data_IF_119843197367
#
_entry.id   IF_119843197367
#
_cell.length_a   1.000
_cell.length_b   1.000
_cell.length_c   1.000
_cell.angle_alpha   90.00
_cell.angle_beta   90.00
_cell.angle_gamma   90.00
#
_symmetry.space_group_name_H-M   'P 1'
#
loop_
_entity.id
_entity.type
_entity.pdbx_description
1 polymer ?
#
# COMPACT_ATOMS: atom_id res chain seq x y z
N UNK A 1 -19.50 -5.44 -21.16
CA UNK A 1 -19.82 -4.17 -20.18
C UNK A 1 -18.56 -4.09 -19.25
N UNK A 2 -17.71 -2.60 -19.48
CA UNK A 2 -16.87 -2.39 -18.81
C UNK A 2 -17.29 -1.89 -17.74
N UNK A 3 -17.00 -3.08 -16.42
CA UNK A 3 -17.30 -2.30 -14.61
C UNK A 3 -16.61 -1.71 -14.46
N UNK A 4 -17.11 -0.44 -14.05
CA UNK A 4 -16.61 0.78 -13.11
C UNK A 4 -15.88 0.54 -12.10
N UNK A 5 -14.77 0.71 -12.22
CA UNK A 5 -14.08 0.14 -10.65
C UNK A 5 -13.87 1.68 -10.09
N UNK A 6 -14.41 1.87 -8.88
CA UNK A 6 -14.43 2.86 -7.95
C UNK A 6 -12.83 2.73 -7.29
N UNK A 7 -12.82 4.32 -6.94
CA UNK A 7 -11.31 4.08 -6.43
C UNK A 7 -11.31 3.22 -5.06
N UNK A 8 -10.31 2.57 -4.60
CA UNK A 8 -10.48 2.20 -3.28
C UNK A 8 -9.60 2.85 -2.11
N UNK A 9 -9.35 2.93 -0.67
CA UNK A 9 -9.08 3.31 -0.23
C UNK A 9 -8.67 2.57 1.12
N UNK A 10 -7.48 2.28 1.14
CA UNK A 10 -6.85 2.23 2.25
C UNK A 10 -6.32 2.70 3.60
N UNK A 11 -6.22 2.46 5.22
CA UNK A 11 -5.91 3.25 6.05
C UNK A 11 -4.67 2.27 6.87
N UNK A 12 -3.75 2.65 6.84
CA UNK A 12 -2.23 2.50 7.76
C UNK A 12 -2.11 3.09 8.89
N UNK A 13 -2.25 2.48 10.12
CA UNK A 13 -2.16 2.93 11.47
C UNK A 13 -0.83 2.64 11.81
N UNK A 14 0.42 3.57 11.52
CA UNK A 14 2.01 3.33 12.03
C UNK A 14 1.55 2.62 13.77
N UNK A 15 3.01 2.39 13.93
CA UNK A 15 2.89 2.49 15.46
C UNK A 15 3.78 3.75 15.80
N UNK A 16 3.26 3.89 17.27
CA UNK A 16 4.20 4.92 17.65
C UNK A 16 5.42 5.27 17.96
N UNK A 17 6.35 6.13 17.39
CA UNK A 17 7.96 6.45 17.06
C UNK A 17 7.92 6.50 19.24
N UNK A 18 9.28 5.39 18.86
CA UNK A 18 10.52 6.02 20.26
C UNK A 18 10.26 7.39 20.24
N UNK A 19 10.28 8.19 20.12
CA UNK A 19 10.10 9.66 19.95
C UNK A 19 8.71 10.20 20.44
N UNK A 20 8.18 10.08 20.05
CA UNK A 20 6.28 10.17 20.41
C UNK A 20 6.02 9.26 21.85
N UNK A 21 6.69 8.29 21.75
CA UNK A 21 6.50 7.61 23.17
C UNK A 21 7.11 8.33 24.31
N UNK A 22 8.32 8.80 24.33
CA UNK A 22 9.08 9.38 25.06
C UNK A 22 8.92 10.96 25.41
N UNK A 23 7.68 11.31 24.67
CA UNK A 23 6.99 12.60 24.40
C UNK A 23 5.93 12.04 25.42
N UNK A 24 5.21 11.50 25.69
CA UNK A 24 4.32 10.48 26.01
C UNK A 24 3.22 11.25 25.83
N UNK A 25 3.12 10.98 24.22
CA UNK A 25 1.93 10.62 23.05
C UNK A 25 0.61 9.67 23.12
N UNK A 26 -0.13 9.66 23.49
CA UNK A 26 -0.94 8.52 23.52
C UNK A 26 -1.46 8.08 22.37
N UNK A 27 -2.01 6.99 22.13
CA UNK A 27 -2.73 6.46 20.68
C UNK A 27 -4.12 6.66 20.64
N UNK A 28 -4.38 7.72 19.63
CA UNK A 28 -5.80 8.22 19.59
C UNK A 28 -6.25 7.65 18.35
N UNK A 29 -5.68 6.76 17.35
CA UNK A 29 -6.61 6.01 16.74
C UNK A 29 -6.31 4.41 17.10
N UNK A 30 -7.56 3.83 16.54
CA UNK A 30 -7.41 2.22 16.33
C UNK A 30 -8.02 1.37 15.39
N UNK A 31 -7.44 0.51 15.07
CA UNK A 31 -8.12 0.06 14.08
C UNK A 31 -9.31 -0.85 15.04
N UNK A 32 -10.54 -1.32 14.22
CA UNK A 32 -11.64 -1.84 15.21
C UNK A 32 -11.49 -3.29 14.21
N UNK A 33 -11.56 -3.84 15.63
CA UNK A 33 -11.35 -5.99 15.23
C UNK A 33 -12.40 -6.37 13.83
N UNK A 34 -11.81 -7.15 13.46
CA UNK A 34 -12.75 -7.71 12.00
C UNK A 34 -13.36 -6.81 11.24
N UNK A 35 -13.22 -5.32 11.26
CA UNK A 35 -13.73 -4.71 9.88
C UNK A 35 -13.01 -4.08 9.52
N UNK A 36 -12.97 -3.34 8.59
CA UNK A 36 -12.42 -2.11 7.71
C UNK A 36 -12.31 -0.66 7.98
N UNK A 37 -12.46 -0.37 9.70
CA UNK A 37 -12.91 0.87 10.47
C UNK A 37 -11.62 1.58 11.04
N UNK A 38 -11.50 2.09 11.49
CA UNK A 38 -10.68 2.84 12.48
C UNK A 38 -11.63 3.87 12.93
N UNK A 39 -11.17 3.80 14.63
CA UNK A 39 -11.72 4.53 15.85
C UNK A 39 -10.77 5.84 15.55
N UNK A 40 -11.24 6.89 15.69
CA UNK A 40 -10.64 8.17 16.21
C UNK A 40 -11.32 9.04 17.79
N UNK A 41 -10.13 8.54 18.59
CA UNK A 41 -10.51 9.04 19.83
C UNK A 41 -11.60 7.92 20.62
N UNK A 42 -12.81 8.20 21.42
CA UNK A 42 -13.71 7.33 21.95
C UNK A 42 -14.71 6.84 21.40
N UNK A 43 -15.12 7.41 20.12
CA UNK A 43 -16.30 7.12 19.61
C UNK A 43 -16.66 7.09 17.73
N UNK A 44 -15.67 7.76 16.84
CA UNK A 44 -15.75 8.30 15.70
C UNK A 44 -15.71 6.95 14.80
N UNK A 45 -16.25 6.29 13.84
CA UNK A 45 -15.93 6.02 13.45
C UNK A 45 -15.77 6.20 12.00
N UNK A 46 -14.85 5.94 11.42
CA UNK A 46 -14.22 6.02 9.79
C UNK A 46 -14.28 4.48 8.66
N UNK A 47 -15.12 4.05 8.07
CA UNK A 47 -15.14 3.14 7.33
C UNK A 47 -14.07 3.22 5.71
N UNK A 48 -13.30 2.20 5.58
CA UNK A 48 -12.14 1.80 4.56
C UNK A 48 -12.99 0.64 3.76
N UNK A 49 -11.92 0.43 2.52
CA UNK A 49 -11.71 -0.67 2.08
C UNK A 49 -11.16 -1.73 2.67
N UNK A 50 -9.87 -1.07 3.22
CA UNK A 50 -9.22 -2.20 4.33
C UNK A 50 -8.49 -1.23 5.29
N UNK A 51 -8.50 -1.67 6.23
CA UNK A 51 -8.32 -0.82 7.73
C UNK A 51 -6.63 -1.75 8.33
N UNK A 52 -5.41 -0.91 8.17
CA UNK A 52 -4.21 -2.03 8.74
C UNK A 52 -3.66 -1.28 10.41
N UNK A 53 -3.73 -2.19 11.26
CA UNK A 53 -3.39 -1.66 12.54
C UNK A 53 -1.51 -1.63 12.72
N UNK A 54 -1.19 -1.22 13.87
CA UNK A 54 0.58 -0.88 13.87
C UNK A 54 0.94 -2.15 13.45
N UNK A 55 0.33 -3.62 13.59
CA UNK A 55 1.38 -4.55 13.76
C UNK A 55 1.08 -5.16 12.02
N UNK A 56 1.07 -4.29 11.40
CA UNK A 56 0.60 -5.26 9.86
C UNK A 56 1.70 -5.08 9.25
N UNK A 57 1.88 -6.23 8.99
CA UNK A 57 3.41 -6.48 7.44
C UNK A 57 3.53 -5.84 6.08
N UNK A 58 4.76 -5.23 5.78
CA UNK A 58 4.21 -5.16 4.40
C UNK A 58 3.48 -5.84 3.18
N UNK A 59 4.16 -7.27 3.37
CA UNK A 59 3.03 -8.06 2.75
C UNK A 59 1.50 -8.16 3.21
N UNK A 60 1.13 -8.04 4.22
CA UNK A 60 0.00 -8.20 4.34
C UNK A 60 -1.17 -6.65 3.53
N UNK A 61 -0.44 -5.56 3.60
CA UNK A 61 -0.85 -4.34 2.86
C UNK A 61 -0.80 -4.78 1.40
N UNK A 62 0.52 -5.11 1.17
CA UNK A 62 0.66 -5.73 -0.34
C UNK A 62 -0.32 -6.53 -0.93
N UNK A 63 -0.36 -7.95 -0.49
CA UNK A 63 -1.13 -8.72 -0.82
C UNK A 63 -2.89 -8.08 -0.90
N UNK A 64 -3.41 -7.67 0.38
CA UNK A 64 -4.49 -7.12 0.24
C UNK A 64 -5.11 -5.86 -1.35
N UNK A 65 -3.90 -5.15 -0.85
CA UNK A 65 -4.15 -3.74 -1.92
C UNK A 65 -4.09 -3.31 -3.29
N UNK A 66 -2.66 -4.16 -3.28
CA UNK A 66 -1.58 -3.96 -4.69
C UNK A 66 -2.12 -5.14 -5.79
N UNK A 67 -1.56 -6.41 -4.94
CA UNK A 67 -1.73 -7.53 -5.58
C UNK A 67 -2.36 -7.97 -6.99
N UNK A 68 -3.79 -7.40 -6.74
CA UNK A 68 -4.73 -7.72 -7.59
C UNK A 68 -4.83 -6.84 -8.49
N UNK A 69 -4.25 -5.21 -8.83
CA UNK A 69 -3.76 -4.72 -8.92
C UNK A 69 -3.05 -4.82 -10.49
N UNK A 70 -1.62 -5.66 -9.63
CA UNK A 70 -0.56 -6.24 -10.61
C UNK A 70 -1.16 -6.85 -11.50
N UNK A 71 -2.14 -7.84 -11.13
CA UNK A 71 -2.74 -8.92 -11.85
C UNK A 71 -3.54 -8.28 -13.17
N UNK A 72 -4.31 -7.28 -13.01
CA UNK A 72 -4.98 -6.61 -13.85
C UNK A 72 -4.11 -5.66 -14.86
N UNK A 73 -2.87 -5.01 -14.42
CA UNK A 73 -2.11 -4.47 -15.14
C UNK A 73 -1.43 -5.67 -15.84
N UNK A 74 -1.27 -6.49 -15.53
CA UNK A 74 -0.65 -7.83 -16.67
C UNK A 74 -1.77 -8.10 -17.57
N UNK A 75 -3.12 -7.94 -17.49
CA UNK A 75 -4.05 -8.23 -18.26
C UNK A 75 -4.51 -7.36 -19.12
N UNK A 76 -3.52 -6.34 -18.82
CA UNK A 76 -3.62 -5.01 -19.92
C UNK A 76 -4.50 -3.74 -19.40
N UNK A 77 -5.01 -3.89 -18.10
CA UNK A 77 -5.53 -2.49 -17.36
C UNK A 77 -4.55 -1.35 -16.82
N UNK A 78 -4.50 -0.50 -16.48
CA UNK A 78 -3.71 0.81 -16.02
C UNK A 78 -4.22 0.50 -14.10
N UNK A 79 -3.17 1.07 -13.90
CA UNK A 79 -3.13 0.68 -12.14
C UNK A 79 -2.41 1.82 -11.42
N UNK A 80 -2.94 2.09 -10.89
CA UNK A 80 -2.72 3.43 -9.56
C UNK A 80 -2.87 3.19 -7.72
N UNK A 81 -1.18 3.03 -7.54
CA UNK A 81 -1.36 4.17 -6.53
C UNK A 81 -0.65 4.58 -5.72
N UNK A 82 -0.70 5.52 -4.95
CA UNK A 82 -0.61 6.39 -4.33
C UNK A 82 -0.87 6.33 -2.81
N UNK A 83 0.11 6.81 -1.81
CA UNK A 83 0.18 7.09 -0.53
C UNK A 83 0.10 8.66 -0.10
N UNK A 84 -1.05 8.72 0.75
CA UNK A 84 -1.54 9.67 1.31
C UNK A 84 -1.30 10.33 2.81
N UNK A 85 -1.10 11.48 3.14
CA UNK A 85 -0.72 11.70 5.23
C UNK A 85 -0.17 12.78 4.88
N UNK A 86 0.15 13.06 6.55
CA UNK A 86 1.26 14.04 6.82
C UNK A 86 2.95 13.35 6.91
N UNK A 87 3.71 14.47 6.94
CA UNK A 87 5.09 14.13 7.17
C UNK A 87 5.02 13.48 8.29
N UNK A 88 6.33 12.29 8.50
CA UNK A 88 6.08 11.20 8.99
C UNK A 88 4.94 9.99 9.66
N UNK A 89 4.11 10.01 8.62
CA UNK A 89 2.85 9.17 8.61
C UNK A 89 3.34 7.67 7.90
N UNK A 90 4.31 7.43 7.87
CA UNK A 90 4.63 6.40 6.95
C UNK A 90 4.62 5.84 5.57
N UNK A 91 4.78 6.84 4.75
CA UNK A 91 4.29 7.33 3.19
C UNK A 91 5.27 6.53 2.67
N UNK A 92 6.61 6.72 3.00
CA UNK A 92 8.04 6.62 2.06
C UNK A 92 8.27 4.84 2.44
N UNK A 93 7.81 4.58 4.17
CA UNK A 93 7.96 3.44 4.54
C UNK A 93 7.11 2.15 3.86
N UNK A 94 5.48 2.57 3.44
CA UNK A 94 5.04 2.10 2.42
C UNK A 94 5.16 1.98 1.22
N UNK A 95 5.59 2.55 0.51
CA UNK A 95 6.06 2.53 -1.12
C UNK A 95 7.57 1.73 -1.25
N UNK A 96 8.55 2.26 -0.34
CA UNK A 96 9.58 1.66 -0.38
C UNK A 96 10.33 1.33 0.26
N UNK A 97 9.84 0.53 1.19
CA UNK A 97 10.01 0.20 2.37
C UNK A 97 10.74 0.12 3.61
N UNK A 98 11.05 0.06 4.55
CA UNK A 98 12.26 0.35 5.22
C UNK A 98 13.73 0.83 5.13
N UNK A 99 14.82 0.29 6.26
CA UNK A 99 16.23 -0.39 5.74
C UNK A 99 16.45 -1.17 4.63
N UNK A 100 17.52 -1.35 3.99
CA UNK A 100 18.72 -2.70 3.33
C UNK A 100 17.92 -3.71 3.97
N UNK A 101 17.49 -3.78 5.20
CA UNK A 101 17.68 -5.37 5.59
C UNK A 101 16.37 -5.41 6.20
N UNK A 102 15.37 -4.73 5.86
CA UNK A 102 14.30 -4.74 6.11
C UNK A 102 12.99 -5.44 5.43
N UNK A 103 11.68 -5.96 5.89
CA UNK A 103 10.89 -5.84 4.26
C UNK A 103 10.77 -5.09 3.49
N UNK A 104 10.91 -5.19 2.04
CA UNK A 104 10.55 -4.12 1.05
C UNK A 104 9.54 -3.60 0.47
N UNK A 105 9.25 -2.73 0.60
CA UNK A 105 8.00 -1.53 0.11
C UNK A 105 6.92 -2.25 -1.05
N UNK A 106 5.91 -1.51 -1.24
CA UNK A 106 5.27 -2.36 -2.36
C UNK A 106 5.72 -1.90 -3.62
N UNK A 107 7.26 -0.89 -4.07
CA UNK A 107 7.79 -1.37 -5.44
C UNK A 107 8.29 -2.34 -5.42
N UNK A 108 8.94 -3.04 -4.35
CA UNK A 108 9.94 -4.13 -4.68
C UNK A 108 8.97 -5.37 -5.19
N UNK A 109 7.84 -5.41 -3.99
CA UNK A 109 6.96 -6.48 -4.15
C UNK A 109 6.01 -6.40 -5.90
N UNK A 110 5.43 -5.16 -5.99
CA UNK A 110 5.33 -5.10 -7.56
C UNK A 110 6.36 -5.30 -8.56
N UNK A 111 7.42 -4.86 -8.72
CA UNK A 111 8.52 -5.33 -9.59
C UNK A 111 8.77 -6.84 -9.83
N UNK A 112 8.69 -7.83 -8.26
CA UNK A 112 8.97 -8.62 -7.66
C UNK A 112 7.62 -9.73 -8.99
N UNK A 113 6.37 -8.96 -8.55
CA UNK A 113 5.01 -9.85 -9.20
C UNK A 113 4.96 -9.52 -10.36
N UNK A 114 5.27 -8.54 -11.64
CA UNK A 114 5.35 -8.40 -12.12
C UNK A 114 5.89 -9.32 -13.90
N UNK A 115 7.39 -9.15 -13.15
CA UNK A 115 7.72 -10.28 -13.73
C UNK A 115 7.44 -11.32 -13.84
N UNK A 116 7.09 -11.95 -12.48
CA UNK A 116 6.70 -13.33 -12.32
C UNK A 116 5.56 -13.66 -12.94
N UNK A 117 4.34 -12.86 -13.01
CA UNK A 117 3.16 -12.85 -14.01
C UNK A 117 3.46 -12.77 -15.64
N UNK A 118 3.96 -12.37 -15.36
CA UNK A 118 4.54 -11.82 -16.89
C UNK A 118 5.43 -13.30 -17.89
N UNK A 119 6.33 -13.97 -16.83
CA UNK A 119 6.88 -15.64 -16.92
C UNK A 119 5.85 -16.73 -17.31
N UNK A 120 4.74 -16.14 -16.42
CA UNK A 120 3.63 -16.98 -16.39
C UNK A 120 2.82 -16.98 -17.70
N UNK A 121 2.84 -16.19 -18.31
CA UNK A 121 2.34 -15.64 -19.56
C UNK A 121 3.11 -15.62 -21.16
N UNK A 122 4.16 -15.77 -20.92
CA UNK A 122 4.73 -16.00 -21.69
C UNK A 122 4.81 -17.54 -22.53
N UNK A 123 4.62 -18.42 -21.17
CA UNK A 123 4.03 -19.70 -21.51
C UNK A 123 2.76 -19.54 -22.17
N UNK A 124 1.63 -18.64 -22.15
CA UNK A 124 0.78 -19.08 -23.00
C UNK A 124 1.05 -17.98 -24.50
N UNK A 125 2.34 -17.58 -25.06
CA UNK A 125 2.56 -16.84 -26.22
C UNK A 125 2.50 -15.56 -25.92
N UNK A 126 2.07 -14.91 -24.78
CA UNK A 126 2.23 -13.50 -24.81
C UNK A 126 3.63 -12.37 -24.37
N UNK A 127 4.06 -11.58 -25.63
CA UNK A 127 5.38 -10.95 -25.16
C UNK A 127 4.83 -9.57 -25.04
N UNK A 128 6.11 -9.71 -23.56
CA UNK A 128 6.36 -7.94 -23.54
C UNK A 128 7.27 -7.65 -23.52
N UNK A 129 7.05 -6.30 -22.95
CA UNK A 129 8.36 -5.44 -22.65
C UNK A 129 7.94 -4.38 -21.72
N UNK A 130 9.06 -3.86 -20.70
CA UNK A 130 8.95 -3.13 -19.77
C UNK A 130 9.54 -2.42 -19.43
N UNK A 131 9.16 -0.98 -19.17
CA UNK A 131 10.10 0.30 -19.21
C UNK A 131 9.03 1.16 -17.57
N UNK A 132 10.75 1.60 -17.21
CA UNK A 132 10.12 2.48 -15.76
C UNK A 132 11.16 3.69 -15.94
N UNK A 133 9.69 4.74 -15.37
CA UNK A 133 10.37 6.12 -15.43
C UNK A 133 10.20 6.72 -14.02
N UNK A 134 11.03 7.39 -13.49
CA UNK A 134 10.97 7.99 -12.46
C UNK A 134 11.02 9.21 -12.17
N UNK A 135 10.13 10.42 -11.60
CA UNK A 135 10.21 11.78 -11.42
C UNK A 135 9.83 12.12 -10.67
N UNK A 136 10.09 13.39 -9.77
CA UNK A 136 9.87 14.28 -8.79
C UNK A 136 9.22 15.56 -9.18
N UNK A 137 8.14 15.70 -8.31
CA UNK A 137 7.44 17.06 -9.06
C UNK A 137 7.88 17.80 -7.58
N UNK A 138 8.41 18.92 -7.63
CA UNK A 138 8.78 19.71 -6.90
C UNK A 138 8.81 21.50 -7.52
N UNK A 139 8.00 22.09 -6.38
CA UNK A 139 7.93 23.78 -6.72
C UNK A 139 7.28 24.20 -7.76
N UNK A 140 6.18 23.66 -8.58
CA UNK A 140 5.72 24.29 -9.64
C UNK A 140 6.21 26.19 -10.03
#
# INVERSE_FOLDING_TARGET
MTEEVCVRVAVRVRPLLPKEVLHNHEVCVRVVPESAQVMLGSARLFPFDHAFGPTASQGEVYESCVQPLVESLVDGHNATVFCYGQTGSGKTYTLGGGNQDEEGGIIDCVAHDVFSFLEKKRSDGVKATVHVSYMELHME
#
